data_IF_919846503496
#
_entry.id   IF_919846503496
#
_cell.length_a   1.000
_cell.length_b   1.000
_cell.length_c   1.000
_cell.angle_alpha   90.00
_cell.angle_beta   90.00
_cell.angle_gamma   90.00
#
_symmetry.space_group_name_H-M   'P 1'
#
loop_
_entity.id
_entity.type
_entity.pdbx_description
1 polymer ?
#
# COMPACT_ATOMS: atom_id res chain seq x y z
N UNK A 1 -22.49 29.11 -80.82
CA UNK A 1 -23.17 27.86 -80.52
C UNK A 1 -23.09 26.66 -80.06
N UNK A 2 -23.26 26.57 -79.13
CA UNK A 2 -22.38 25.29 -78.17
C UNK A 2 -21.59 23.99 -78.75
N UNK A 3 -20.78 23.62 -78.62
CA UNK A 3 -20.52 21.89 -78.89
C UNK A 3 -19.07 21.89 -77.64
N UNK A 4 -19.08 21.22 -76.63
CA UNK A 4 -18.41 19.99 -75.84
C UNK A 4 -18.25 19.84 -74.92
N UNK A 5 -18.84 18.73 -74.33
CA UNK A 5 -17.80 17.95 -73.30
C UNK A 5 -16.85 18.24 -71.96
N UNK A 6 -17.62 17.98 -70.58
CA UNK A 6 -16.85 17.57 -69.49
C UNK A 6 -17.77 17.01 -68.65
N UNK A 7 -17.53 15.80 -67.40
CA UNK A 7 -16.63 15.18 -67.41
C UNK A 7 -17.31 13.95 -66.65
N UNK A 8 -16.92 12.92 -66.71
CA UNK A 8 -16.87 11.42 -65.70
C UNK A 8 -15.77 12.15 -64.72
N UNK A 9 -16.79 12.22 -63.32
CA UNK A 9 -15.85 12.24 -62.20
C UNK A 9 -16.04 10.79 -61.57
N UNK A 10 -14.54 10.21 -61.57
CA UNK A 10 -14.12 8.82 -60.97
C UNK A 10 -14.40 9.13 -59.15
N UNK A 11 -14.96 8.07 -58.79
CA UNK A 11 -14.91 7.70 -57.03
C UNK A 11 -13.77 7.01 -56.99
N UNK A 12 -12.86 7.89 -56.53
CA UNK A 12 -11.73 6.65 -55.48
C UNK A 12 -12.21 6.73 -54.58
N UNK A 13 -11.45 5.88 -53.68
CA UNK A 13 -11.65 4.86 -53.00
C UNK A 13 -11.11 5.73 -51.06
N UNK A 14 -11.67 6.19 -50.72
CA UNK A 14 -11.05 6.06 -49.31
C UNK A 14 -11.96 4.75 -48.04
N UNK A 15 -11.45 3.55 -48.61
CA UNK A 15 -11.79 2.51 -47.17
C UNK A 15 -10.80 3.27 -45.99
N UNK A 16 -11.50 3.64 -44.98
CA UNK A 16 -11.19 4.09 -43.47
C UNK A 16 -10.67 2.97 -43.06
N UNK A 17 -9.34 2.61 -42.80
CA UNK A 17 -9.17 1.13 -41.92
C UNK A 17 -10.27 1.77 -40.50
N UNK A 18 -11.24 0.90 -40.18
CA UNK A 18 -11.87 0.79 -38.84
C UNK A 18 -10.85 0.19 -38.17
N UNK A 19 -10.42 1.71 -37.40
CA UNK A 19 -9.39 1.12 -36.23
C UNK A 19 -10.12 0.51 -35.37
N UNK A 20 -10.06 -1.03 -35.10
CA UNK A 20 -10.35 -1.71 -33.54
C UNK A 20 -9.43 -0.67 -32.59
N UNK A 21 -10.16 -0.11 -32.02
CA UNK A 21 -9.63 0.69 -30.64
C UNK A 21 -8.83 -0.30 -29.58
N UNK A 22 -7.90 -0.89 -29.63
CA UNK A 22 -7.18 -1.88 -28.45
C UNK A 22 -8.34 -1.70 -27.49
N UNK A 23 -8.59 -2.82 -26.86
CA UNK A 23 -9.11 -2.58 -25.71
C UNK A 23 -8.45 -2.46 -24.38
N UNK A 24 -8.70 -1.64 -23.86
CA UNK A 24 -7.89 -0.95 -22.80
C UNK A 24 -7.30 -2.27 -22.15
N UNK A 25 -6.12 -2.53 -21.43
CA UNK A 25 -5.56 -3.64 -20.14
C UNK A 25 -6.42 -3.69 -19.04
N UNK A 26 -7.03 -4.46 -18.77
CA UNK A 26 -7.60 -4.75 -16.98
C UNK A 26 -6.32 -4.38 -15.96
N UNK A 27 -6.92 -3.14 -15.16
CA UNK A 27 -6.08 -3.12 -14.22
C UNK A 27 -6.10 -4.16 -12.97
N UNK A 28 -5.00 -5.01 -12.84
CA UNK A 28 -4.87 -5.67 -12.28
C UNK A 28 -3.67 -6.06 -11.11
N UNK A 29 -3.69 -6.27 -9.95
CA UNK A 29 -2.88 -6.15 -8.98
C UNK A 29 -2.72 -7.39 -8.23
N UNK A 30 -1.79 -7.69 -7.11
CA UNK A 30 -1.42 -8.80 -6.79
C UNK A 30 -0.30 -8.61 -5.58
N UNK A 31 -0.95 -9.72 -4.66
CA UNK A 31 -0.25 -9.48 -3.26
C UNK A 31 -0.20 -11.27 -2.66
N UNK A 32 1.19 -11.64 -1.68
CA UNK A 32 0.98 -12.28 -0.54
C UNK A 32 0.58 -11.59 0.43
N UNK A 33 -0.21 -12.25 1.35
CA UNK A 33 -0.02 -12.08 2.85
C UNK A 33 1.12 -11.74 3.68
N UNK A 34 2.36 -12.81 3.11
CA UNK A 34 3.44 -12.47 3.52
C UNK A 34 4.70 -12.65 2.03
N UNK A 35 5.46 -12.12 2.24
CA UNK A 35 6.57 -12.04 1.04
C UNK A 35 7.82 -12.98 1.61
N UNK A 36 8.28 -13.46 2.70
CA UNK A 36 8.98 -14.33 3.38
C UNK A 36 7.96 -15.17 4.35
N UNK A 37 8.53 -16.43 3.99
CA UNK A 37 7.66 -17.85 3.92
C UNK A 37 8.46 -18.49 5.00
N UNK A 38 8.16 -18.96 5.87
CA UNK A 38 9.20 -20.82 6.42
C UNK A 38 8.78 -21.94 6.09
N UNK A 39 9.67 -22.99 5.82
CA UNK A 39 9.81 -24.15 5.51
C UNK A 39 8.50 -24.49 5.79
N UNK A 40 7.38 -24.97 4.72
CA UNK A 40 6.27 -26.09 5.41
C UNK A 40 5.01 -25.22 5.32
N UNK A 41 5.63 -24.16 5.07
CA UNK A 41 3.74 -22.84 5.29
C UNK A 41 2.97 -22.61 3.88
N UNK A 42 1.70 -22.45 4.58
CA UNK A 42 1.08 -21.84 3.46
C UNK A 42 0.54 -20.57 3.52
N UNK A 43 0.30 -19.86 2.61
CA UNK A 43 0.18 -18.18 2.29
C UNK A 43 -1.41 -18.25 1.48
N UNK A 44 -1.65 -16.95 1.96
CA UNK A 44 -2.86 -16.37 1.11
C UNK A 44 -2.54 -15.38 0.45
N UNK A 45 -2.59 -15.41 -1.12
CA UNK A 45 -2.52 -14.69 -2.23
C UNK A 45 -3.80 -13.80 -2.49
N UNK A 46 -4.06 -12.30 -3.23
CA UNK A 46 -4.72 -11.66 -3.11
C UNK A 46 -4.60 -11.05 -4.52
N UNK A 47 -5.79 -11.03 -5.39
CA UNK A 47 -5.87 -10.23 -6.29
C UNK A 47 -6.84 -8.76 -6.43
N UNK A 48 -6.37 -7.95 -6.77
CA UNK A 48 -7.43 -6.60 -7.51
C UNK A 48 -7.68 -6.27 -8.56
N UNK A 49 -8.17 -6.36 -9.11
CA UNK A 49 -8.78 -5.68 -10.02
C UNK A 49 -10.58 -5.55 -10.36
N UNK A 50 -10.32 -3.84 -11.29
CA UNK A 50 -11.62 -3.32 -11.79
C UNK A 50 -11.84 -3.58 -13.01
N UNK A 51 -12.95 -3.95 -13.25
CA UNK A 51 -13.91 -4.10 -14.88
C UNK A 51 -14.05 -3.23 -15.43
N UNK A 52 -13.85 -2.81 -16.65
CA UNK A 52 -14.15 -1.28 -17.30
C UNK A 52 -15.95 -0.99 -17.21
N UNK A 53 -16.63 -2.17 -17.56
CA UNK A 53 -18.02 -2.83 -17.37
C UNK A 53 -18.62 -2.94 -16.36
N UNK A 54 -18.32 -2.84 -15.33
CA UNK A 54 -18.62 -3.55 -14.01
C UNK A 54 -19.18 -5.08 -13.95
N UNK A 55 -18.72 -6.06 -15.21
CA UNK A 55 -18.62 -7.38 -15.26
C UNK A 55 -18.08 -8.55 -14.81
N UNK A 56 -18.66 -9.71 -14.40
CA UNK A 56 -17.62 -10.35 -13.86
C UNK A 56 -16.33 -10.99 -14.10
N UNK A 57 -15.44 -10.84 -13.21
CA UNK A 57 -13.67 -11.29 -13.88
C UNK A 57 -13.67 -12.63 -13.68
N UNK A 58 -12.77 -13.56 -14.06
CA UNK A 58 -12.13 -14.93 -13.75
C UNK A 58 -11.25 -15.13 -13.69
N UNK A 59 -10.90 -15.57 -12.58
CA UNK A 59 -8.65 -15.28 -11.85
C UNK A 59 -8.53 -16.74 -12.19
N UNK A 60 -6.93 -16.83 -12.71
CA UNK A 60 -6.45 -18.21 -12.91
C UNK A 60 -4.88 -17.86 -11.98
N UNK A 61 -5.09 -18.65 -11.11
CA UNK A 61 -3.47 -18.16 -10.64
C UNK A 61 -2.62 -20.04 -10.96
N UNK A 62 -1.59 -19.85 -10.91
CA UNK A 62 -0.35 -20.86 -11.14
C UNK A 62 1.02 -20.25 -10.59
N UNK A 63 1.70 -21.59 -10.29
CA UNK A 63 3.12 -21.51 -9.82
C UNK A 63 3.69 -22.57 -10.78
N UNK A 64 5.12 -21.91 -10.87
CA UNK A 64 6.08 -23.10 -11.16
C UNK A 64 6.78 -23.91 -10.44
N UNK A 65 6.56 -23.82 -8.74
CA UNK A 65 6.79 -24.38 -7.56
C UNK A 65 5.93 -24.12 -6.55
N UNK A 66 5.28 -25.41 -5.52
CA UNK A 66 4.35 -25.19 -4.60
C UNK A 66 3.25 -25.39 -5.61
N UNK A 67 2.43 -25.42 -4.40
CA UNK A 67 0.76 -26.00 -4.85
C UNK A 67 -0.05 -24.62 -5.06
N UNK A 68 -0.81 -24.07 -5.79
CA UNK A 68 -2.10 -23.38 -5.37
C UNK A 68 -3.24 -23.77 -5.54
N UNK A 69 -3.63 -23.43 -4.77
CA UNK A 69 -5.38 -23.52 -4.27
C UNK A 69 -6.32 -22.67 -4.44
N UNK A 70 -7.13 -22.40 -5.39
CA UNK A 70 -8.34 -21.03 -5.47
C UNK A 70 -8.40 -20.33 -6.68
N UNK A 71 -9.84 -19.91 -6.91
CA UNK A 71 -10.17 -19.75 -8.42
C UNK A 71 -11.06 -18.67 -8.44
N UNK A 72 -10.39 -18.01 -7.40
CA UNK A 72 -11.19 -16.39 -7.02
C UNK A 72 -10.00 -15.17 -7.22
N UNK A 73 -10.12 -13.93 -6.33
CA UNK A 73 -9.61 -12.86 -5.85
C UNK A 73 -8.77 -13.38 -4.74
N UNK A 74 -9.13 -14.61 -4.40
CA UNK A 74 -8.20 -14.86 -3.41
C UNK A 74 -7.60 -17.01 -3.49
N UNK A 75 -6.40 -17.16 -3.00
CA UNK A 75 -6.04 -18.41 -3.23
C UNK A 75 -5.05 -18.69 -2.28
N UNK A 76 -4.57 -19.74 -2.15
CA UNK A 76 -4.03 -19.97 -1.16
C UNK A 76 -2.65 -21.05 -2.10
N UNK A 77 -1.53 -20.74 -1.33
CA UNK A 77 -0.39 -21.03 -2.10
C UNK A 77 0.90 -21.95 -1.21
N UNK A 78 0.68 -23.50 -1.40
CA UNK A 78 1.15 -24.44 -0.41
C UNK A 78 3.09 -24.48 -0.63
N UNK A 79 4.01 -23.64 -0.25
CA UNK A 79 5.24 -23.78 0.14
C UNK A 79 5.84 -25.14 0.06
N UNK A 80 5.15 -25.96 0.97
CA UNK A 80 5.58 -27.02 1.75
C UNK A 80 6.73 -28.17 1.84
N UNK A 81 6.74 -28.58 0.23
CA UNK A 81 7.90 -29.06 0.04
C UNK A 81 9.24 -28.10 -1.18
N UNK A 82 9.00 -26.89 -0.59
CA UNK A 82 10.04 -26.12 -1.29
C UNK A 82 11.27 -25.87 -0.44
N UNK A 83 12.51 -26.07 -1.29
CA UNK A 83 13.67 -25.67 -0.39
C UNK A 83 13.70 -23.95 -0.47
N UNK A 84 14.80 -23.65 0.88
CA UNK A 84 15.11 -21.92 0.97
C UNK A 84 15.11 -21.29 -0.51
N UNK A 85 14.72 -20.20 -0.95
CA UNK A 85 14.64 -19.60 -2.24
C UNK A 85 13.66 -18.71 -2.95
N UNK A 86 13.57 -17.77 -3.54
CA UNK A 86 13.14 -17.31 -4.62
C UNK A 86 11.63 -17.99 -5.28
N UNK A 87 10.22 -17.56 -5.20
CA UNK A 87 9.43 -18.54 -5.85
C UNK A 87 8.33 -17.75 -6.59
N UNK A 88 7.48 -17.58 -7.70
CA UNK A 88 6.50 -16.75 -8.04
C UNK A 88 5.80 -17.64 -8.36
N UNK A 89 4.67 -17.10 -8.39
CA UNK A 89 2.96 -17.31 -8.38
C UNK A 89 2.71 -16.27 -9.63
N UNK A 90 1.75 -16.60 -10.32
CA UNK A 90 0.78 -15.75 -11.70
C UNK A 90 -0.31 -15.71 -10.91
N UNK A 91 -0.68 -14.70 -11.67
CA UNK A 91 -2.72 -14.87 -11.53
C UNK A 91 -3.05 -13.68 -13.04
N UNK A 92 -3.58 -14.53 -13.70
CA UNK A 92 -4.37 -14.58 -15.02
C UNK A 92 -5.62 -13.86 -14.41
N UNK A 93 -5.69 -12.13 -15.52
CA UNK A 93 -7.08 -12.36 -14.95
C UNK A 93 -7.63 -11.68 -16.31
N UNK A 94 -8.92 -12.34 -16.74
CA UNK A 94 -10.08 -11.89 -18.30
C UNK A 94 -11.43 -12.14 -17.78
N UNK A 95 -12.45 -11.44 -18.60
CA UNK A 95 -13.58 -11.30 -18.55
C UNK A 95 -13.35 -9.74 -18.72
N UNK A 96 -15.05 -9.11 -18.65
CA UNK A 96 -15.20 -7.98 -19.73
C UNK A 96 -14.65 -7.73 -20.76
N UNK A 97 -15.24 -6.61 -21.17
CA UNK A 97 -14.59 -5.92 -22.39
C UNK A 97 -13.44 -5.41 -22.50
N UNK A 98 -12.63 -5.96 -21.63
CA UNK A 98 -11.03 -5.42 -21.44
C UNK A 98 -10.13 -6.68 -22.05
N UNK A 99 -8.85 -6.41 -21.96
CA UNK A 99 -7.84 -7.10 -22.69
C UNK A 99 -7.60 -8.06 -21.38
N UNK A 100 -6.99 -9.30 -21.09
CA UNK A 100 -6.63 -9.76 -20.55
C UNK A 100 -5.57 -9.18 -19.57
N UNK A 101 -4.97 -9.37 -18.20
CA UNK A 101 -4.05 -9.30 -17.50
C UNK A 101 -3.09 -10.11 -16.93
N UNK A 102 -1.55 -10.10 -16.35
CA UNK A 102 -1.33 -11.15 -15.59
C UNK A 102 -0.79 -9.58 -14.66
N UNK A 103 -0.40 -10.88 -13.49
CA UNK A 103 0.33 -10.60 -12.35
C UNK A 103 1.16 -11.41 -11.52
N UNK A 104 2.37 -10.81 -11.22
CA UNK A 104 3.41 -12.03 -11.03
C UNK A 104 3.39 -12.30 -9.05
N UNK A 105 3.46 -12.60 -8.13
CA UNK A 105 3.06 -12.73 -6.78
C UNK A 105 4.94 -13.43 -6.42
N UNK A 106 5.62 -12.57 -6.22
CA UNK A 106 7.10 -12.97 -5.33
C UNK A 106 7.27 -13.18 -3.78
N UNK A 107 7.64 -14.43 -3.66
CA UNK A 107 7.83 -14.82 -2.23
C UNK A 107 8.99 -15.45 -1.81
N UNK A 108 9.98 -15.29 -0.72
CA UNK A 108 11.23 -16.16 -0.09
C UNK A 108 10.77 -16.97 0.43
N UNK A 109 11.08 -18.03 0.35
CA UNK A 109 11.17 -19.41 1.38
C UNK A 109 12.58 -19.58 2.29
N UNK A 110 12.64 -19.29 3.51
CA UNK A 110 13.93 -19.19 4.08
C UNK A 110 14.09 -20.60 4.73
N UNK A 111 15.28 -20.95 5.28
CA UNK A 111 16.05 -22.42 5.96
C UNK A 111 15.58 -22.15 7.41
N UNK A 112 15.58 -21.36 8.26
CA UNK A 112 15.53 -20.77 9.25
C UNK A 112 13.99 -20.82 10.05
N UNK A 113 14.28 -22.04 10.60
CA UNK A 113 14.04 -22.42 12.23
C UNK A 113 13.77 -21.58 13.05
N UNK A 114 14.19 -20.22 13.17
CA UNK A 114 14.16 -19.16 13.75
C UNK A 114 12.41 -18.60 14.06
N UNK A 115 12.06 -19.32 14.91
CA UNK A 115 10.63 -18.70 15.63
C UNK A 115 10.79 -17.42 15.06
N UNK A 116 9.79 -16.76 14.23
CA UNK A 116 9.63 -15.54 14.18
C UNK A 116 9.24 -15.42 15.54
N UNK A 117 9.90 -13.68 15.82
CA UNK A 117 9.67 -13.13 17.41
C UNK A 117 8.70 -13.04 17.14
N UNK A 118 7.16 -13.55 17.96
CA UNK A 118 6.36 -13.76 18.11
C UNK A 118 5.55 -12.46 16.89
N UNK A 119 4.51 -12.38 15.70
CA UNK A 119 4.34 -10.92 15.28
C UNK A 119 4.01 -10.08 16.31
N UNK A 120 4.99 -8.69 16.44
CA UNK A 120 4.34 -8.00 17.65
C UNK A 120 2.88 -7.47 17.33
N UNK A 121 2.22 -7.68 18.33
CA UNK A 121 1.15 -6.42 18.37
C UNK A 121 1.32 -4.95 18.53
N UNK A 122 0.55 -4.48 18.05
CA UNK A 122 0.88 -2.87 17.34
C UNK A 122 0.10 -2.64 18.15
N UNK A 123 0.17 -1.58 19.24
CA UNK A 123 -0.63 -0.32 19.53
C UNK A 123 -0.40 1.18 19.46
N UNK A 124 -1.86 1.62 19.78
CA UNK A 124 -2.22 2.75 19.69
C UNK A 124 -1.94 3.85 20.60
N UNK A 125 -0.88 4.45 20.47
CA UNK A 125 -0.66 5.83 21.06
C UNK A 125 -0.82 7.48 20.26
N UNK A 126 -1.50 8.33 21.12
CA UNK A 126 -2.18 9.59 20.60
C UNK A 126 -1.08 10.27 21.22
N UNK A 127 -0.29 11.00 20.42
CA UNK A 127 0.62 11.96 20.86
C UNK A 127 0.40 13.47 20.94
N UNK A 128 -0.07 13.29 22.70
CA UNK A 128 -0.48 14.85 22.57
C UNK A 128 0.77 15.64 23.03
N UNK A 129 0.30 16.92 23.17
CA UNK A 129 1.42 18.21 23.69
C UNK A 129 2.30 18.31 24.44
N UNK A 130 3.99 18.52 24.48
CA UNK A 130 4.31 18.15 25.25
C UNK A 130 4.54 16.84 26.08
N UNK A 131 4.19 15.79 25.15
CA UNK A 131 4.47 14.41 25.12
C UNK A 131 5.59 13.77 24.79
N UNK A 132 6.63 13.22 24.62
CA UNK A 132 7.40 12.50 24.11
C UNK A 132 7.19 11.11 23.61
N UNK A 133 7.57 10.93 22.61
CA UNK A 133 7.28 9.32 22.08
C UNK A 133 8.03 8.11 23.31
N UNK A 134 7.47 7.28 23.52
CA UNK A 134 8.42 6.42 24.32
C UNK A 134 9.11 5.01 24.33
N UNK A 135 10.33 5.16 24.51
CA UNK A 135 11.07 4.65 23.99
C UNK A 135 11.02 2.77 24.28
N UNK A 136 11.44 2.12 23.78
CA UNK A 136 11.43 0.30 24.01
C UNK A 136 10.32 0.05 23.27
N UNK A 137 9.57 -0.20 22.56
CA UNK A 137 9.14 -0.81 21.20
C UNK A 137 9.63 -1.34 20.33
N UNK A 138 9.75 -2.21 19.53
CA UNK A 138 10.28 -3.05 18.21
C UNK A 138 9.95 -1.97 17.32
N UNK A 139 9.27 -1.26 17.30
CA UNK A 139 8.49 -0.18 15.92
C UNK A 139 7.49 0.51 16.27
N UNK A 140 8.12 1.95 15.49
CA UNK A 140 7.42 2.98 15.93
C UNK A 140 7.02 3.44 14.66
N UNK A 141 5.85 3.16 14.38
CA UNK A 141 5.12 3.82 13.56
C UNK A 141 3.90 5.35 13.43
N UNK A 142 3.91 5.90 12.45
CA UNK A 142 3.38 7.23 12.33
C UNK A 142 2.51 7.33 11.22
N UNK A 143 0.97 8.23 11.25
CA UNK A 143 0.54 8.78 10.45
C UNK A 143 0.40 10.22 10.43
N UNK A 144 1.27 11.33 9.73
CA UNK A 144 1.71 12.07 9.41
C UNK A 144 0.95 13.09 8.35
N UNK A 145 0.57 14.16 9.11
CA UNK A 145 -0.69 15.15 8.03
C UNK A 145 0.45 16.43 8.43
N UNK A 146 0.96 16.97 7.04
CA UNK A 146 1.45 18.08 7.30
C UNK A 146 1.36 19.07 6.52
N UNK A 147 -0.19 19.23 6.65
CA UNK A 147 -1.50 20.50 6.40
C UNK A 147 -1.96 19.63 6.23
N UNK A 148 -3.38 20.66 7.02
CA UNK A 148 -5.06 20.42 6.91
C UNK A 148 -5.23 20.02 5.08
N UNK A 149 -6.06 18.93 5.39
CA UNK A 149 -6.42 18.69 3.76
C UNK A 149 -7.56 19.88 3.41
N UNK A 150 -7.04 20.02 1.69
CA UNK A 150 -8.21 20.74 0.95
C UNK A 150 -9.70 19.57 0.79
N UNK A 151 -10.37 19.97 0.19
CA UNK A 151 -12.30 19.38 0.07
C UNK A 151 -11.99 18.66 -0.41
N UNK A 152 -11.26 18.20 -1.51
CA UNK A 152 -10.83 16.84 -2.67
C UNK A 152 -10.17 15.99 -1.63
N UNK A 153 -9.25 16.13 -0.42
CA UNK A 153 -8.22 15.23 -0.10
C UNK A 153 -9.09 15.13 0.96
N UNK A 154 -9.77 15.78 1.89
CA UNK A 154 -10.54 15.33 3.21
C UNK A 154 -11.05 13.88 3.28
N UNK A 155 -11.46 13.32 2.22
CA UNK A 155 -12.33 12.25 2.81
C UNK A 155 -10.87 10.65 2.47
N UNK A 156 -9.91 10.95 1.84
CA UNK A 156 -8.74 10.22 2.24
C UNK A 156 -8.20 10.22 3.55
N UNK A 157 -7.56 11.43 3.92
CA UNK A 157 -7.50 12.24 5.31
C UNK A 157 -8.48 11.29 6.10
N UNK A 158 -9.66 11.06 6.60
CA UNK A 158 -10.52 10.49 7.24
C UNK A 158 -10.52 9.63 7.11
N UNK A 159 -10.12 8.69 5.82
CA UNK A 159 -10.58 6.97 6.09
C UNK A 159 -8.47 6.61 6.34
N UNK A 160 -8.06 7.42 6.16
CA UNK A 160 -6.16 6.74 6.66
C UNK A 160 -6.42 6.74 8.28
N UNK A 161 -6.95 8.57 8.81
CA UNK A 161 -7.05 8.53 10.22
C UNK A 161 -8.39 7.24 11.14
N UNK A 162 -9.48 7.19 10.60
CA UNK A 162 -10.05 5.95 10.88
C UNK A 162 -9.72 4.75 10.56
N UNK A 163 -8.43 4.22 9.63
CA UNK A 163 -8.24 2.77 10.11
C UNK A 163 -7.12 2.48 11.22
N UNK A 164 -5.97 3.95 11.57
CA UNK A 164 -5.38 4.27 12.41
C UNK A 164 -5.55 4.28 13.68
N UNK A 165 -6.74 4.98 13.75
CA UNK A 165 -7.26 5.05 15.15
C UNK A 165 -8.18 4.31 15.89
N UNK A 166 -8.90 3.42 14.85
CA UNK A 166 -10.26 2.23 14.72
C UNK A 166 -9.44 1.17 15.03
N UNK A 167 -8.91 0.77 14.22
CA UNK A 167 -8.25 -0.49 14.12
C UNK A 167 -7.50 -1.38 15.23
N UNK A 168 -6.43 -0.42 15.45
CA UNK A 168 -5.00 -0.44 16.78
C UNK A 168 -6.10 -0.19 17.79
N UNK A 169 -5.65 -1.28 18.84
CA UNK A 169 -6.24 -1.05 20.21
C UNK A 169 -5.23 -0.24 21.02
N UNK A 170 -5.33 -0.08 21.74
CA UNK A 170 -4.99 1.28 23.41
C UNK A 170 -3.85 0.25 23.50
N UNK A 171 -2.61 1.42 23.59
CA UNK A 171 -1.27 0.48 23.79
C UNK A 171 -1.22 0.59 25.13
N UNK A 172 -1.99 1.28 26.25
CA UNK A 172 -2.21 0.79 27.73
C UNK A 172 -2.69 -0.12 28.02
N UNK A 173 -3.69 -0.74 27.05
CA UNK A 173 -4.51 -2.03 26.98
C UNK A 173 -3.38 -3.37 26.63
N UNK A 174 -2.30 -3.78 25.90
CA UNK A 174 -1.83 -4.18 25.79
C UNK A 174 -0.39 -4.53 26.65
N UNK A 175 0.34 -3.27 26.92
CA UNK A 175 0.74 -3.58 27.92
C UNK A 175 0.60 -4.00 29.21
N UNK A 176 -0.05 -3.81 29.50
CA UNK A 176 -0.98 -5.15 31.03
C UNK A 176 -0.49 -5.98 31.18
N UNK A 177 -0.27 -6.85 30.30
CA UNK A 177 -0.03 -8.19 29.45
C UNK A 177 1.40 -8.43 28.58
N UNK A 178 2.00 -7.61 28.23
CA UNK A 178 3.13 -7.72 27.55
C UNK A 178 4.00 -6.73 27.37
N UNK A 179 5.53 -6.92 27.77
CA UNK A 179 6.47 -6.09 27.85
C UNK A 179 6.39 -5.20 26.50
N UNK A 180 6.79 -3.95 26.69
CA UNK A 180 7.01 -3.15 25.36
C UNK A 180 8.26 -3.95 24.42
N UNK A 181 9.11 -4.02 24.99
CA UNK A 181 9.80 -4.71 23.74
C UNK A 181 9.70 -5.85 22.83
N UNK A 182 8.65 -6.19 23.39
CA UNK A 182 7.72 -7.07 22.63
C UNK A 182 6.46 -6.81 22.03
N UNK A 183 6.13 -5.52 21.75
CA UNK A 183 5.38 -4.55 21.37
C UNK A 183 5.50 -3.63 20.19
N UNK A 184 5.00 -3.01 18.90
CA UNK A 184 4.92 -2.35 18.45
C UNK A 184 4.22 -1.12 18.56
N UNK A 185 4.26 0.10 18.20
CA UNK A 185 3.87 1.46 18.77
C UNK A 185 3.26 2.22 17.29
N UNK A 186 2.24 2.86 17.72
CA UNK A 186 1.68 3.42 16.31
C UNK A 186 0.86 4.79 16.78
N UNK A 187 1.82 5.76 16.38
CA UNK A 187 1.51 7.08 16.82
C UNK A 187 0.72 8.27 15.97
N UNK A 188 -0.19 8.96 16.09
CA UNK A 188 -0.97 9.94 15.72
C UNK A 188 -1.35 10.82 16.73
N UNK A 189 -0.19 12.30 16.08
CA UNK A 189 0.13 13.78 17.15
C UNK A 189 -1.88 14.18 16.98
N UNK A 190 -1.83 14.57 18.07
CA UNK A 190 -3.43 15.37 18.25
C UNK A 190 -3.04 15.98 19.35
N UNK A 191 -4.05 17.22 19.77
CA UNK A 191 -4.45 18.57 20.21
C UNK A 191 -4.51 18.61 21.77
N UNK A 192 -5.92 17.17 21.76
CA UNK A 192 -6.35 17.01 23.01
C UNK A 192 -6.75 15.66 23.20
N UNK A 193 -6.52 15.10 24.48
CA UNK A 193 -7.07 13.38 24.87
C UNK A 193 -8.70 13.14 23.88
N UNK A 194 -8.97 12.52 23.46
CA UNK A 194 -10.33 12.42 23.84
C UNK A 194 -11.39 11.43 24.65
N UNK A 195 -12.57 12.33 24.84
CA UNK A 195 -13.16 11.56 25.95
C UNK A 195 -13.79 10.33 25.69
N UNK A 196 -13.54 9.71 24.83
CA UNK A 196 -13.97 7.83 24.03
C UNK A 196 -12.99 7.59 23.38
N UNK A 197 -13.61 6.34 22.90
CA UNK A 197 -12.41 6.13 21.58
C UNK A 197 -12.59 7.01 20.66
N UNK A 198 -11.06 7.24 19.95
CA UNK A 198 -11.04 8.57 19.07
C UNK A 198 -12.02 7.95 18.26
N UNK A 199 -12.69 8.45 17.25
CA UNK A 199 -12.90 8.13 15.80
C UNK A 199 -12.05 9.00 14.24
N UNK A 200 -12.31 8.43 12.99
CA UNK A 200 -11.38 9.10 12.60
C UNK A 200 -11.60 10.72 12.24
N UNK A 201 -13.09 10.75 12.30
CA UNK A 201 -13.57 12.13 12.21
C UNK A 201 -12.84 13.62 13.75
N UNK A 202 -12.89 12.64 14.88
CA UNK A 202 -12.28 13.16 15.87
C UNK A 202 -10.71 13.77 15.96
N UNK A 203 -9.96 12.54 15.29
CA UNK A 203 -8.63 12.53 15.25
C UNK A 203 -8.13 13.75 14.13
N UNK A 204 -9.20 13.77 13.36
CA UNK A 204 -8.98 14.94 12.16
C UNK A 204 -9.24 16.16 12.90
N UNK A 205 -10.14 16.05 13.19
CA UNK A 205 -10.55 17.89 14.00
C UNK A 205 -9.71 18.35 15.09
N UNK A 206 -9.01 17.55 15.61
CA UNK A 206 -8.18 17.76 16.93
C UNK A 206 -6.62 17.26 16.34
N UNK A 207 -6.76 17.49 15.29
CA UNK A 207 -5.48 16.64 14.45
C UNK A 207 -4.07 17.93 14.92
N UNK A 208 -2.69 17.48 15.63
CA UNK A 208 -1.74 18.53 15.70
C UNK A 208 -0.70 18.45 14.71
N UNK A 209 -0.99 19.68 13.10
CA UNK A 209 -0.55 20.00 12.13
C UNK A 209 1.24 19.94 12.40
N UNK A 210 1.40 20.94 13.35
CA UNK A 210 2.49 21.68 14.43
C UNK A 210 3.28 20.33 14.63
N UNK A 211 3.35 19.41 15.36
CA UNK A 211 4.15 17.94 16.00
C UNK A 211 4.42 17.13 14.78
N UNK A 212 3.10 17.32 13.63
CA UNK A 212 3.42 16.34 12.62
C UNK A 212 4.66 17.35 11.78
N UNK A 213 4.29 18.55 11.43
CA UNK A 213 5.42 18.91 10.54
C UNK A 213 6.51 19.21 11.10
N UNK A 214 6.98 19.29 12.55
CA UNK A 214 8.34 19.23 13.38
C UNK A 214 9.06 17.95 13.42
N UNK A 215 7.95 16.48 13.56
CA UNK A 215 8.46 14.77 13.53
C UNK A 215 8.81 14.95 11.79
N UNK A 216 8.42 15.48 10.49
CA UNK A 216 8.36 15.44 9.11
C UNK A 216 9.65 15.88 8.92
N UNK A 217 9.98 17.08 9.53
CA UNK A 217 11.52 17.86 9.21
C UNK A 217 12.54 16.94 9.73
N UNK A 218 12.33 15.92 10.44
CA UNK A 218 13.57 15.21 10.71
C UNK A 218 13.83 14.24 10.10
N UNK A 219 13.30 14.23 8.48
CA UNK A 219 13.20 13.10 7.24
C UNK A 219 13.95 14.45 5.95
N UNK A 220 15.11 13.73 5.67
CA UNK A 220 16.05 14.54 4.48
C UNK A 220 14.78 14.82 3.22
N UNK A 221 13.44 14.35 3.30
CA UNK A 221 12.64 15.31 2.33
C UNK A 221 11.67 16.42 2.87
N UNK A 222 11.39 17.27 2.05
CA UNK A 222 10.58 18.23 2.42
C UNK A 222 8.89 17.77 2.19
N UNK A 223 8.69 17.20 2.80
CA UNK A 223 7.53 16.41 3.27
C UNK A 223 6.20 17.64 4.32
N UNK A 224 5.70 18.50 2.47
CA UNK A 224 4.67 19.49 3.72
C UNK A 224 3.37 19.17 3.85
N UNK A 225 3.29 18.34 2.85
CA UNK A 225 1.74 17.86 2.85
C UNK A 225 1.06 16.53 3.48
N UNK A 226 1.05 15.39 2.59
CA UNK A 226 0.61 14.27 3.11
C UNK A 226 -1.08 13.84 2.59
N UNK A 227 -1.32 12.21 2.96
CA UNK A 227 -0.99 12.18 4.17
C UNK A 227 0.24 11.30 4.05
N UNK A 228 0.89 10.88 5.17
CA UNK A 228 2.10 10.08 5.43
C UNK A 228 2.18 9.24 6.63
N UNK A 229 2.14 7.61 5.75
CA UNK A 229 2.53 6.36 6.78
C UNK A 229 4.08 6.87 6.68
N UNK A 230 4.76 6.42 8.03
CA UNK A 230 6.05 6.29 8.39
C UNK A 230 6.36 5.05 9.27
N UNK A 231 7.13 4.36 8.88
CA UNK A 231 7.94 3.22 9.82
C UNK A 231 9.27 3.34 10.95
N UNK A 232 9.90 3.62 11.46
CA UNK A 232 11.14 3.45 12.10
C UNK A 232 11.56 2.47 13.29
N UNK A 233 13.12 2.06 13.69
CA UNK A 233 13.29 1.87 14.47
C UNK A 233 12.98 2.61 15.84
N UNK A 234 13.60 3.58 15.70
CA UNK A 234 13.68 4.59 17.17
C UNK A 234 12.66 5.76 16.54
N UNK A 235 12.37 6.31 18.08
CA UNK A 235 11.12 7.61 17.84
C UNK A 235 11.97 8.35 17.17
N UNK A 236 11.42 9.42 16.14
CA UNK A 236 11.73 10.73 14.97
C UNK A 236 12.07 11.56 15.87
N UNK A 237 11.65 11.59 16.79
CA UNK A 237 12.35 13.14 17.73
C UNK A 237 13.41 12.61 18.33
N UNK A 238 13.84 11.53 18.46
CA UNK A 238 15.35 10.93 18.85
C UNK A 238 16.03 10.42 18.05
N UNK A 239 15.68 10.51 16.86
CA UNK A 239 16.91 9.78 15.24
C UNK A 239 17.24 10.58 14.61
N UNK A 240 16.40 11.97 15.16
CA UNK A 240 17.01 13.54 14.08
C UNK A 240 17.13 13.04 13.01
N UNK A 241 16.48 12.22 12.54
CA UNK A 241 16.19 11.57 10.79
C UNK A 241 17.42 10.53 10.92
N UNK A 242 18.55 10.12 11.63
CA UNK A 242 19.65 9.33 10.96
C UNK A 242 18.92 8.08 11.46
N UNK A 243 18.77 7.18 10.62
CA UNK A 243 18.65 5.51 10.84
C UNK A 243 17.39 5.13 9.56
N UNK A 244 17.48 4.26 9.32
CA UNK A 244 16.46 2.92 7.91
C UNK A 244 14.92 3.73 9.07
N UNK A 245 14.48 4.03 8.00
CA UNK A 245 12.70 4.34 8.38
C UNK A 245 12.23 4.47 6.84
N UNK A 246 10.88 3.79 6.80
CA UNK A 246 10.25 3.56 5.50
C UNK A 246 9.16 4.80 5.48
N UNK A 247 8.83 5.53 4.84
CA UNK A 247 7.85 6.65 4.39
C UNK A 247 7.13 6.13 2.62
N UNK A 248 5.72 6.19 3.12
CA UNK A 248 5.02 6.27 2.24
C UNK A 248 3.84 7.59 2.17
N UNK A 249 3.74 8.00 0.98
CA UNK A 249 3.01 9.19 0.64
C UNK A 249 1.70 8.84 0.31
N UNK A 250 0.64 9.01 0.66
CA UNK A 250 -0.71 8.28 0.50
C UNK A 250 -1.47 9.63 -0.62
N UNK A 251 -0.95 10.87 -0.51
CA UNK A 251 -1.59 12.10 -1.27
C UNK A 251 -2.18 11.66 -2.49
N UNK A 252 -1.73 10.65 -3.58
CA UNK A 252 -2.08 10.09 -4.42
C UNK A 252 -3.40 8.78 -4.36
N UNK A 253 -3.34 8.53 -2.92
CA UNK A 253 -4.49 7.19 -3.32
C UNK A 253 -5.65 7.64 -3.25
N UNK A 254 -6.70 6.52 -4.00
CA UNK A 254 -8.08 7.25 -3.84
C UNK A 254 -8.93 7.22 -2.53
N UNK A 255 -9.34 7.83 -1.94
CA UNK A 255 -10.05 7.56 -0.67
C UNK A 255 -10.85 6.37 -0.27
N UNK A 256 -11.54 5.85 -1.16
CA UNK A 256 -11.98 4.69 -0.51
C UNK A 256 -11.02 3.54 -0.35
N UNK A 257 -9.55 3.81 -0.69
CA UNK A 257 -8.69 2.94 -0.67
C UNK A 257 -8.00 3.02 0.63
N UNK A 258 -7.68 4.20 1.23
CA UNK A 258 -6.84 4.60 2.13
C UNK A 258 -6.55 3.62 3.30
N UNK A 259 -7.80 3.30 3.79
CA UNK A 259 -8.21 2.50 4.86
C UNK A 259 -7.49 1.00 4.99
N UNK A 260 -7.68 0.32 3.52
CA UNK A 260 -6.93 -0.89 2.76
C UNK A 260 -5.45 -0.19 2.88
N UNK A 261 -5.33 0.77 2.47
CA UNK A 261 -3.55 1.37 2.28
C UNK A 261 -2.70 1.08 4.23
N UNK A 262 -3.89 1.88 4.96
CA UNK A 262 -2.98 1.71 6.40
C UNK A 262 -2.93 0.45 6.72
N UNK A 263 -3.92 -0.45 6.67
CA UNK A 263 -3.80 -1.69 7.18
C UNK A 263 -2.84 -2.80 6.14
N UNK A 264 -2.59 -2.64 5.38
CA UNK A 264 -1.42 -3.34 4.93
C UNK A 264 0.00 -3.13 5.24
N UNK A 265 0.06 -1.52 5.60
CA UNK A 265 1.02 -0.69 6.07
C UNK A 265 1.50 -1.48 7.40
N UNK A 266 0.67 -1.58 8.00
CA UNK A 266 0.97 -1.86 9.58
C UNK A 266 1.00 -3.45 9.77
N UNK A 267 0.16 -4.43 8.87
CA UNK A 267 0.86 -5.58 8.58
C UNK A 267 2.20 -6.07 8.33
N UNK A 268 2.72 -5.18 7.46
CA UNK A 268 3.65 -5.03 7.32
C UNK A 268 5.08 -4.90 7.94
N UNK A 269 5.21 -3.68 8.84
CA UNK A 269 5.26 -3.00 9.65
C UNK A 269 5.93 -3.58 11.07
N UNK A 270 4.31 -5.06 11.22
CA UNK A 270 4.45 -5.79 12.47
C UNK A 270 5.41 -6.78 12.04
N UNK A 271 5.91 -6.66 11.02
CA UNK A 271 7.14 -7.96 10.55
C UNK A 271 8.53 -7.59 11.38
N UNK A 272 9.20 -8.00 11.87
CA UNK A 272 10.18 -8.07 12.52
C UNK A 272 11.94 -7.78 11.61
N UNK A 273 11.21 -8.11 10.71
CA UNK A 273 13.13 -8.22 9.78
C UNK A 273 12.39 -7.28 8.10
N UNK A 274 11.22 -6.67 8.00
CA UNK A 274 10.96 -5.47 7.42
C UNK A 274 12.54 -4.77 6.75
N UNK A 275 13.23 -4.38 7.07
CA UNK A 275 14.27 -3.54 7.28
C UNK A 275 15.34 -4.13 6.92
N UNK A 276 15.96 -5.18 6.40
CA UNK A 276 16.54 -6.23 5.14
C UNK A 276 16.46 -5.49 4.10
N UNK A 277 18.09 -4.52 3.53
CA UNK A 277 17.69 -3.54 2.42
C UNK A 277 17.39 -4.04 0.85
N UNK A 278 17.21 -5.46 0.86
CA UNK A 278 16.51 -5.98 -0.59
C UNK A 278 15.19 -6.18 -0.68
N UNK A 279 14.55 -6.29 0.80
CA UNK A 279 12.99 -6.19 1.24
C UNK A 279 12.42 -5.26 0.80
N UNK A 280 12.75 -4.13 1.59
CA UNK A 280 12.23 -2.97 1.36
C UNK A 280 11.97 -2.39 -0.30
N UNK A 281 13.16 -3.06 -0.73
CA UNK A 281 13.06 -2.20 -2.34
C UNK A 281 12.21 -3.42 -3.18
N UNK A 282 11.55 -4.38 -2.93
CA UNK A 282 10.79 -5.01 -2.97
C UNK A 282 8.90 -4.85 -2.60
N UNK A 283 8.67 -4.10 -1.84
CA UNK A 283 7.78 -3.45 -1.32
C UNK A 283 7.35 -2.55 -1.58
N UNK A 284 8.45 -1.18 -2.19
CA UNK A 284 8.03 -0.54 -2.72
C UNK A 284 7.57 -0.60 -4.09
N UNK A 285 8.21 -1.83 -5.06
CA UNK A 285 8.13 -1.70 -6.54
C UNK A 285 6.07 -3.10 -6.02
N UNK A 286 5.90 -3.46 -5.10
CA UNK A 286 5.18 -4.15 -4.75
C UNK A 286 3.47 -3.13 -4.55
N UNK A 287 4.07 -2.07 -3.55
CA UNK A 287 2.96 -1.15 -3.71
C UNK A 287 2.74 -0.45 -4.84
N UNK A 288 3.44 0.22 -5.71
CA UNK A 288 3.71 0.34 -6.95
C UNK A 288 2.53 -0.12 -7.89
N UNK A 289 2.79 -1.60 -7.89
CA UNK A 289 1.81 -2.20 -8.40
C UNK A 289 0.00 -2.27 -7.74
N UNK A 290 0.11 -2.38 -6.86
CA UNK A 290 -1.25 -1.63 -6.08
C UNK A 290 -1.70 -0.92 -6.12
N UNK A 291 -0.93 0.65 -6.00
CA UNK A 291 -1.45 2.05 -6.83
C UNK A 291 -1.58 1.83 -8.21
N UNK A 292 -0.78 1.78 -9.21
CA UNK A 292 -1.16 1.40 -10.15
C UNK A 292 -2.21 0.80 -10.85
N UNK A 293 -2.68 -0.07 -10.20
CA UNK A 293 -4.03 -0.82 -10.11
C UNK A 293 -5.52 0.04 -9.70
N UNK A 294 -4.97 0.64 -8.43
CA UNK A 294 -5.97 1.41 -7.33
C UNK A 294 -6.32 3.00 -8.40
N UNK A 295 -5.20 3.52 -9.14
CA UNK A 295 -4.86 4.41 -9.66
C UNK A 295 -5.13 4.10 -10.98
N UNK A 296 -6.22 3.49 -11.57
CA UNK A 296 -6.08 2.88 -13.16
C UNK A 296 -7.45 4.18 -13.60
N UNK A 297 -7.54 5.25 -13.21
CA UNK A 297 -8.72 6.32 -13.80
C UNK A 297 -8.07 7.47 -13.61
N UNK A 298 -6.55 8.14 -12.99
CA UNK A 298 -5.88 9.04 -12.70
C UNK A 298 -4.62 9.20 -13.22
N UNK A 299 -3.99 10.17 -14.06
CA UNK A 299 -2.85 10.64 -14.23
C UNK A 299 -1.83 10.96 -13.29
N UNK A 300 -2.48 11.80 -11.99
CA UNK A 300 -2.10 12.08 -11.06
C UNK A 300 -0.99 11.33 -10.21
N UNK A 301 -1.79 9.92 -10.11
CA UNK A 301 -1.22 8.78 -9.59
C UNK A 301 -0.13 8.13 -9.86
N UNK A 302 0.23 8.11 -11.39
CA UNK A 302 1.10 7.36 -11.97
C UNK A 302 2.48 8.72 -11.67
N UNK A 303 2.16 9.45 -11.74
CA UNK A 303 3.60 10.87 -11.49
C UNK A 303 4.08 10.79 -10.13
N UNK A 304 3.07 10.71 -9.13
CA UNK A 304 3.40 10.73 -7.62
C UNK A 304 3.90 8.76 -7.44
N UNK A 305 3.93 8.00 -8.09
CA UNK A 305 4.76 6.57 -8.18
C UNK A 305 5.65 6.93 -8.79
N UNK A 306 6.54 8.14 -10.14
CA UNK A 306 7.84 8.00 -10.49
C UNK A 306 8.49 8.70 -9.54
N UNK A 307 8.06 10.11 -8.64
CA UNK A 307 8.87 10.62 -7.73
C UNK A 307 8.98 9.59 -6.24
N UNK A 308 8.81 8.68 -6.41
CA UNK A 308 8.29 8.13 -5.34
C UNK A 308 10.00 6.98 -4.03
N UNK A 309 10.61 6.84 -4.97
CA UNK A 309 12.72 6.27 -4.49
C UNK A 309 13.44 7.82 -4.09
N UNK A 310 13.39 8.10 -3.00
CA UNK A 310 14.93 8.78 -2.86
C UNK A 310 15.78 7.53 -1.42
N UNK A 311 16.62 7.12 -1.79
CA UNK A 311 17.75 6.92 -0.86
C UNK A 311 18.48 7.61 -0.41
N UNK A 312 18.63 8.18 0.82
CA UNK A 312 19.63 9.23 1.26
C UNK A 312 20.57 8.16 2.81
N UNK A 313 21.74 8.13 1.86
CA UNK A 313 22.39 7.40 3.07
C UNK A 313 22.68 8.52 3.59
#
# INVERSE_FOLDING_TARGET
MSRRWLALALAWLAAWPLGLAAAEPLALACSAERPSVGLGETIALRAWAVPPSGQRLTYAWAAMAGRVEGRGAEARWSLAELRPGAYAATVNVSGGDGAPAECVVRVVVRRDADPRGPARETGRSLLLPGRSEESGYGLYSYLLLGSPPGEAARDRYLKALEAFVSLIPDIAGLEEYVQRRELNIAYVPVRAAPAQAPSGAWALDNYDYARARVLLRNLPRSNREGPYLLAALRPLTSAGGQGPYLLQDLSAVPPHLAASWVKEFLNQAAQERFWEERRAVQLASRMRVTIAILGAGLPEVRKAVDDWIAWVH
#
